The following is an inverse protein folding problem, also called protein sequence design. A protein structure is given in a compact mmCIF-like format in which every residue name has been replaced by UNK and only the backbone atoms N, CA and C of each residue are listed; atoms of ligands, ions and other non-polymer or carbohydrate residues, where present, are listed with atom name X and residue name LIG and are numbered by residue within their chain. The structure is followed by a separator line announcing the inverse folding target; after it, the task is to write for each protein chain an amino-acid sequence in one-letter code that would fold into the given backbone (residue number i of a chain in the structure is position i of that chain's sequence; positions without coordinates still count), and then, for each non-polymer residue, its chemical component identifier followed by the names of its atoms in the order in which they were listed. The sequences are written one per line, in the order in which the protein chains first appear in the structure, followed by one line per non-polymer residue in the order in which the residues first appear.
data_IF_693544950041
#
_entry.id   IF_693544950041
#
_cell.length_a   1.000
_cell.length_b   1.000
_cell.length_c   1.000
_cell.angle_alpha   90.00
_cell.angle_beta   90.00
_cell.angle_gamma   90.00
#
_symmetry.space_group_name_H-M   'P 1'
#
loop_
_entity.id
_entity.type
_entity.pdbx_description
1 polymer ?
#
# COMPACT_ATOMS: atom_id res chain seq x y z
N UNK A 1 11.71 -8.10 -2.97
CA UNK A 1 11.03 -9.42 -2.75
C UNK A 1 9.40 -9.24 -2.47
N UNK A 2 9.01 -8.19 -1.70
CA UNK A 2 7.82 -8.25 -1.15
C UNK A 2 6.87 -7.37 -2.38
N UNK A 3 7.37 -6.48 -2.91
CA UNK A 3 6.84 -5.70 -4.18
C UNK A 3 6.68 -6.66 -5.04
N UNK A 4 7.53 -7.48 -5.69
CA UNK A 4 7.57 -8.48 -6.69
C UNK A 4 6.72 -9.35 -6.72
N UNK A 5 6.02 -10.20 -5.09
CA UNK A 5 5.11 -11.30 -5.20
C UNK A 5 3.86 -10.76 -4.47
N UNK A 6 3.60 -9.29 -4.15
CA UNK A 6 2.33 -8.88 -3.81
C UNK A 6 1.89 -8.57 -2.78
N UNK A 7 2.81 -9.01 -1.92
CA UNK A 7 2.74 -9.17 -0.59
C UNK A 7 3.25 -7.96 0.79
N UNK A 8 3.63 -6.81 0.09
CA UNK A 8 3.94 -5.96 0.78
C UNK A 8 2.82 -5.35 1.45
N UNK A 9 3.21 -4.36 2.88
CA UNK A 9 1.88 -3.51 3.22
C UNK A 9 1.08 -2.89 2.71
N UNK A 10 1.27 -2.12 1.29
CA UNK A 10 0.97 -1.33 0.54
C UNK A 10 0.01 -2.68 -0.05
N UNK A 11 -0.04 -3.76 -0.67
CA UNK A 11 -0.63 -5.15 -1.59
C UNK A 11 -1.69 -5.47 -0.60
N UNK A 12 -1.30 -5.86 0.77
CA UNK A 12 -2.46 -6.14 1.66
C UNK A 12 -3.32 -5.02 1.93
N UNK A 13 -3.01 -4.01 2.22
CA UNK A 13 -3.96 -2.39 2.46
C UNK A 13 -4.89 -2.64 1.26
N UNK A 14 -4.08 -2.62 0.07
CA UNK A 14 -5.31 -2.09 -1.06
C UNK A 14 -6.35 -3.27 -1.01
N UNK A 15 -5.80 -4.83 -0.48
CA UNK A 15 -6.89 -5.85 -0.69
C UNK A 15 -7.80 -5.55 0.29
N UNK A 16 -7.39 -5.16 0.89
CA UNK A 16 -8.64 -5.03 2.92
C UNK A 16 -9.50 -4.02 2.19
N UNK A 17 -8.97 -2.91 1.07
CA UNK A 17 -9.55 -1.98 1.27
C UNK A 17 -10.60 -2.16 -0.26
N UNK A 18 -10.68 -2.84 -1.39
CA UNK A 18 -10.95 -3.82 -1.88
C UNK A 18 -12.26 -4.61 -1.15
N UNK A 19 -11.83 -5.31 -0.39
CA UNK A 19 -12.54 -6.49 0.47
C UNK A 19 -13.72 -5.78 0.91
N UNK A 20 -13.15 -4.89 1.97
CA UNK A 20 -14.56 -3.43 2.69
C UNK A 20 -15.30 -3.01 1.98
N UNK A 21 -14.50 -2.36 0.66
CA UNK A 21 -15.42 -1.88 -0.06
C UNK A 21 -16.73 -2.18 -1.00
N UNK A 22 -16.84 -3.81 -1.13
CA UNK A 22 -17.97 -4.86 -0.98
C UNK A 22 -18.98 -4.88 0.04
N UNK A 23 -19.00 -3.96 1.03
CA UNK A 23 -19.96 -4.27 2.21
C UNK A 23 -19.80 -3.15 3.02
N UNK A 24 -19.41 -2.18 2.58
CA UNK A 24 -19.15 -1.28 3.34
C UNK A 24 -19.37 0.33 2.34
N UNK A 25 -20.37 1.39 2.80
CA UNK A 25 -20.40 2.21 1.45
C UNK A 25 -19.31 3.15 2.00
N UNK A 26 -19.15 3.71 3.42
CA UNK A 26 -18.61 4.34 3.62
C UNK A 26 -16.87 4.57 2.85
N UNK A 27 -16.64 3.28 2.76
CA UNK A 27 -15.40 2.56 2.17
C UNK A 27 -15.34 2.26 0.15
N UNK A 28 -16.17 2.19 -0.06
CA UNK A 28 -16.43 2.24 -1.61
C UNK A 28 -16.54 3.73 -1.99
N UNK A 29 -17.38 4.35 -1.38
CA UNK A 29 -16.96 5.87 -1.58
C UNK A 29 -15.72 6.54 -1.68
N UNK A 30 -14.55 5.81 -0.66
CA UNK A 30 -13.09 6.85 -1.06
C UNK A 30 -12.25 5.31 -1.32
N UNK A 31 -12.92 4.15 -2.06
CA UNK A 31 -11.97 3.24 -2.54
C UNK A 31 -10.86 3.27 -3.68
N UNK A 32 -11.68 4.02 -4.47
CA UNK A 32 -10.77 4.85 -5.94
C UNK A 32 -9.56 5.69 -5.63
N UNK A 33 -9.79 6.36 -4.85
CA UNK A 33 -9.00 7.50 -3.64
C UNK A 33 -7.74 6.81 -3.30
N UNK A 34 -8.12 6.16 -1.93
CA UNK A 34 -7.32 5.11 -1.27
C UNK A 34 -6.33 4.32 -1.70
N UNK A 35 -6.65 3.65 -3.27
CA UNK A 35 -6.46 2.41 -4.19
C UNK A 35 -5.28 2.71 -4.80
N UNK A 36 -5.76 4.72 -5.28
CA UNK A 36 -4.64 5.61 -6.19
C UNK A 36 -3.60 5.79 -5.14
N UNK A 37 -3.73 6.49 -3.83
CA UNK A 37 -2.80 6.19 -3.03
C UNK A 37 -1.59 5.38 -2.81
N UNK A 38 -1.85 3.74 -2.55
CA UNK A 38 -1.17 3.00 -2.35
C UNK A 38 -0.62 2.35 -3.37
N UNK A 39 -1.13 2.91 -4.78
CA UNK A 39 -0.33 2.33 -6.31
C UNK A 39 0.91 3.74 -6.32
N UNK A 40 0.41 4.68 -5.88
CA UNK A 40 1.52 5.74 -6.15
C UNK A 40 2.71 5.03 -4.60
N UNK A 41 2.54 4.93 -3.80
CA UNK A 41 2.95 4.37 -2.27
C UNK A 41 4.40 3.27 -3.39
N UNK A 42 3.71 2.32 -3.41
CA UNK A 42 4.17 1.16 -4.25
C UNK A 42 5.31 2.02 -5.37
N UNK A 43 4.95 2.65 -6.61
CA UNK A 43 5.99 2.93 -7.39
C UNK A 43 7.01 3.80 -6.92
N UNK A 44 6.88 4.98 -5.75
CA UNK A 44 7.87 5.63 -5.28
C UNK A 44 8.48 4.73 -4.46
N UNK A 45 7.96 3.47 -3.52
CA UNK A 45 8.85 2.96 -3.34
C UNK A 45 9.78 2.06 -4.20
N UNK A 46 9.40 1.33 -4.94
CA UNK A 46 10.24 0.72 -6.13
C UNK A 46 11.07 1.54 -6.45
N UNK A 47 10.74 2.79 -6.82
CA UNK A 47 12.12 4.13 -7.31
C UNK A 47 12.92 4.16 -6.03
N UNK A 48 12.68 4.07 -4.88
CA UNK A 48 13.28 4.16 -4.06
C UNK A 48 14.88 2.86 -3.90
N UNK A 49 14.39 1.69 -4.30
CA UNK A 49 15.11 0.49 -4.12
C UNK A 49 16.07 0.52 -5.35
N UNK A 50 15.25 1.22 -6.52
CA UNK A 50 16.28 1.36 -7.84
C UNK A 50 17.20 2.32 -7.36
N UNK A 51 17.33 3.49 -7.00
CA UNK A 51 18.11 4.30 -6.87
C UNK A 51 19.21 4.79 -5.57
N UNK A 52 18.45 4.08 -4.75
CA UNK A 52 19.32 3.81 -3.29
C UNK A 52 19.84 2.04 -3.10
N UNK A 53 19.16 1.22 -3.74
CA UNK A 53 19.87 -0.09 -3.28
C UNK A 53 19.59 -0.87 -1.85
N UNK A 54 18.33 0.01 -1.56
CA UNK A 54 17.79 -0.42 0.12
C UNK A 54 16.43 -0.50 0.01
N UNK A 55 15.88 -0.81 0.74
CA UNK A 55 14.32 -0.49 1.29
C UNK A 55 14.54 0.75 2.10
N UNK A 56 13.24 1.30 2.36
CA UNK A 56 12.80 2.53 2.83
C UNK A 56 13.38 2.23 4.35
N UNK A 57 13.70 2.43 5.30
CA UNK A 57 14.40 2.58 6.81
C UNK A 57 12.63 2.27 7.09
N UNK A 58 11.47 2.57 7.36
CA UNK A 58 10.30 2.22 7.76
C UNK A 58 9.61 1.19 7.43
N UNK A 59 10.30 0.46 6.39
CA UNK A 59 9.37 -0.53 5.02
C UNK A 59 8.91 -1.45 6.32
N UNK A 60 9.26 -1.88 7.63
CA UNK A 60 8.77 -2.66 8.35
C UNK A 60 8.77 -2.26 9.84
N UNK A 61 8.30 -1.20 10.04
CA UNK A 61 8.18 -0.67 11.62
C UNK A 61 6.34 -0.66 11.29
N UNK A 62 5.74 -0.80 12.57
CA UNK A 62 4.41 -1.04 12.37
C UNK A 62 3.93 -0.06 12.21
N UNK A 63 2.79 0.49 11.52
CA UNK A 63 1.99 1.53 11.49
C UNK A 63 1.52 1.80 13.09
N UNK A 64 1.60 3.32 13.17
CA UNK A 64 0.76 4.06 14.20
C UNK A 64 -0.40 4.57 13.83
N UNK A 65 -1.30 4.73 14.57
CA UNK A 65 -2.98 5.03 14.57
C UNK A 65 -2.70 6.35 15.32
N UNK A 66 -3.07 7.42 15.10
CA UNK A 66 -3.59 8.64 16.04
C UNK A 66 -5.19 8.77 15.71
#
# INVERSE_FOLDING_TARGET
MMLANEVSRFHVAKMAIMGAAKWNEKVQVRQHELCSELNHNIAETQKYIVEKRKDPDDTYTMPAFD
#
